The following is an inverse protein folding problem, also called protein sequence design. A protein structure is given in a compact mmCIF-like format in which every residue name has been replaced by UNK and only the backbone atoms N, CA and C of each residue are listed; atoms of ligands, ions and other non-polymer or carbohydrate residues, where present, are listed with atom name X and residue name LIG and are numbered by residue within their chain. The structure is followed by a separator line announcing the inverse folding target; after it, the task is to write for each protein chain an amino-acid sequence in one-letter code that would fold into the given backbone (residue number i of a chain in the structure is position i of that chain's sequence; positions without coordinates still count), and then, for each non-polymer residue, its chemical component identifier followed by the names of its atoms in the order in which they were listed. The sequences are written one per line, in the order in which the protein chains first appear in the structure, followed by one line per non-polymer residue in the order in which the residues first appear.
data_IF_142710798927
#
_entry.id   IF_142710798927
#
_cell.length_a   1.000
_cell.length_b   1.000
_cell.length_c   1.000
_cell.angle_alpha   90.00
_cell.angle_beta   90.00
_cell.angle_gamma   90.00
#
_symmetry.space_group_name_H-M   'P 1'
#
loop_
_entity.id
_entity.type
_entity.pdbx_description
1 polymer ?
#
# COMPACT_ATOMS: atom_id res chain seq x y z
N UNK A 1 18.86 10.54 20.34
CA UNK A 1 18.42 9.27 19.73
C UNK A 1 19.34 8.64 18.77
N UNK A 2 20.23 7.85 19.32
CA UNK A 2 20.95 6.99 18.41
C UNK A 2 20.01 5.74 18.23
N UNK A 3 19.85 5.84 16.72
CA UNK A 3 19.44 4.39 16.40
C UNK A 3 20.57 3.38 16.26
N UNK A 4 20.76 2.06 16.58
CA UNK A 4 21.67 1.36 16.86
C UNK A 4 21.71 0.48 15.18
N UNK A 5 23.00 0.61 15.05
CA UNK A 5 23.09 0.20 13.64
C UNK A 5 22.71 -0.82 13.09
N UNK A 6 22.46 -1.61 13.85
CA UNK A 6 21.36 -3.29 13.61
C UNK A 6 20.55 -2.95 13.71
N UNK A 7 19.34 -1.57 14.15
CA UNK A 7 18.31 -1.61 14.07
C UNK A 7 18.15 -0.83 12.46
N UNK A 8 18.56 -0.04 12.20
CA UNK A 8 18.47 0.86 11.41
C UNK A 8 18.46 -0.29 10.27
N UNK A 9 19.24 -1.25 9.94
CA UNK A 9 19.17 -2.17 9.23
C UNK A 9 18.57 -3.26 8.99
N UNK A 10 17.74 -3.86 10.57
CA UNK A 10 16.63 -4.44 10.47
C UNK A 10 15.27 -3.29 9.59
N UNK A 11 15.46 -2.72 10.39
CA UNK A 11 14.14 -1.55 9.50
C UNK A 11 14.42 -1.88 8.11
N UNK A 12 15.42 -1.46 7.57
CA UNK A 12 15.71 -1.57 5.88
C UNK A 12 15.38 -3.02 5.34
N UNK A 13 15.49 -3.91 6.22
CA UNK A 13 14.68 -5.17 5.62
C UNK A 13 13.74 -5.53 5.97
N UNK A 14 13.06 -4.70 6.88
CA UNK A 14 11.42 -5.19 6.68
C UNK A 14 10.93 -4.46 5.61
N UNK A 15 11.40 -3.24 5.56
CA UNK A 15 10.54 -2.51 4.30
C UNK A 15 11.00 -2.87 3.18
N UNK A 16 11.97 -3.35 2.90
CA UNK A 16 12.50 -4.39 1.30
C UNK A 16 12.13 -5.57 1.41
N UNK A 17 12.07 -6.37 2.60
CA UNK A 17 10.99 -7.56 2.54
C UNK A 17 9.29 -7.00 2.22
N UNK A 18 8.54 -6.34 2.75
CA UNK A 18 7.39 -6.00 2.61
C UNK A 18 7.35 -5.09 1.07
N UNK A 19 8.15 -4.65 0.73
CA UNK A 19 8.09 -4.23 -0.92
C UNK A 19 7.85 -5.45 -1.80
N UNK A 20 8.98 -6.52 -1.35
CA UNK A 20 9.24 -7.37 -2.50
C UNK A 20 7.68 -8.34 -2.30
N UNK A 21 7.10 -8.81 -1.06
CA UNK A 21 5.89 -9.27 -0.78
C UNK A 21 4.42 -8.30 -1.54
N UNK A 22 4.95 -6.66 -1.53
CA UNK A 22 3.75 -6.32 -2.12
C UNK A 22 3.82 -6.27 -3.34
N UNK A 23 5.01 -6.58 -4.73
CA UNK A 23 5.29 -6.53 -5.84
C UNK A 23 4.47 -7.52 -6.46
N UNK A 24 5.10 -9.01 -5.17
CA UNK A 24 4.74 -10.54 -6.20
C UNK A 24 2.87 -10.82 -5.84
N UNK A 25 2.34 -9.97 -4.60
CA UNK A 25 1.13 -10.38 -4.15
C UNK A 25 -0.02 -9.19 -5.32
N UNK A 26 0.61 -7.78 -5.50
CA UNK A 26 -0.11 -6.96 -6.50
C UNK A 26 0.46 -7.96 -7.90
N UNK A 27 1.27 -7.90 -8.05
CA UNK A 27 1.33 -9.28 -9.61
C UNK A 27 0.62 -10.29 -9.80
N UNK A 28 0.66 -11.02 -8.63
CA UNK A 28 -0.37 -12.46 -8.74
C UNK A 28 -2.01 -11.69 -9.21
N UNK A 29 -2.42 -11.14 -7.72
CA UNK A 29 -3.76 -10.07 -8.21
C UNK A 29 -4.14 -9.90 -9.42
N UNK A 30 -3.18 -8.86 -9.92
CA UNK A 30 -3.24 -8.53 -11.24
C UNK A 30 -3.39 -9.56 -12.29
N UNK A 31 -2.57 -10.72 -12.35
CA UNK A 31 -2.64 -11.78 -13.09
C UNK A 31 -3.86 -12.65 -12.98
N UNK A 32 -4.17 -12.83 -12.00
CA UNK A 32 -5.55 -13.53 -11.62
C UNK A 32 -6.79 -12.80 -11.86
N UNK A 33 -6.76 -11.58 -11.73
CA UNK A 33 -7.54 -10.53 -12.50
C UNK A 33 -7.94 -10.86 -13.82
N UNK A 34 -6.72 -10.21 -14.86
CA UNK A 34 -6.78 -10.73 -16.50
C UNK A 34 -7.38 -11.87 -16.95
N UNK A 35 -6.85 -13.24 -16.57
CA UNK A 35 -7.22 -14.47 -16.46
C UNK A 35 -8.69 -14.90 -16.29
N UNK A 36 -9.07 -15.10 -15.01
CA UNK A 36 -10.17 -14.95 -14.81
C UNK A 36 -11.59 -14.39 -14.41
N UNK A 37 -11.26 -13.24 -15.02
CA UNK A 37 -12.87 -12.54 -15.25
C UNK A 37 -13.31 -12.07 -16.45
N UNK A 38 -15.09 -12.83 -16.62
CA UNK A 38 -15.53 -12.65 -17.76
C UNK A 38 -16.18 -11.35 -18.10
N UNK A 39 -16.05 -10.90 -19.19
CA UNK A 39 -16.63 -9.62 -19.62
C UNK A 39 -17.88 -9.21 -19.46
N UNK A 40 -18.49 -9.62 -18.57
CA UNK A 40 -19.67 -9.10 -17.78
C UNK A 40 -19.57 -7.99 -16.24
N UNK A 41 -18.14 -7.99 -15.87
CA UNK A 41 -17.59 -7.01 -15.11
C UNK A 41 -16.36 -5.99 -15.21
N UNK A 42 -16.40 -5.72 -16.75
CA UNK A 42 -15.30 -5.28 -17.13
C UNK A 42 -15.29 -3.57 -16.12
N UNK A 43 -16.27 -3.09 -15.67
CA UNK A 43 -16.01 -1.46 -14.70
C UNK A 43 -15.37 -2.07 -13.96
N UNK A 44 -15.76 -3.24 -13.07
CA UNK A 44 -15.02 -3.87 -11.68
C UNK A 44 -13.62 -4.21 -11.86
N UNK A 45 -13.45 -4.44 -13.11
CA UNK A 45 -12.18 -5.00 -13.26
C UNK A 45 -11.44 -3.90 -13.31
N UNK A 46 -11.84 -3.09 -14.26
CA UNK A 46 -10.50 -1.74 -14.89
C UNK A 46 -10.76 -0.99 -13.13
N UNK A 47 -11.54 -0.66 -12.21
CA UNK A 47 -11.44 -0.40 -11.07
C UNK A 47 -10.29 -1.13 -9.98
N UNK A 48 -10.65 -2.31 -10.10
CA UNK A 48 -9.07 -3.26 -8.99
C UNK A 48 -8.04 -3.12 -9.65
N UNK A 49 -7.63 -2.80 -10.83
CA UNK A 49 -6.70 -3.12 -11.49
C UNK A 49 -5.85 -1.80 -11.59
N UNK A 50 -6.78 -0.57 -11.09
CA UNK A 50 -6.68 0.91 -11.03
C UNK A 50 -6.28 1.09 -9.35
N UNK A 51 -6.81 0.63 -8.42
CA UNK A 51 -6.19 0.10 -7.06
C UNK A 51 -4.85 -0.36 -7.28
N UNK A 52 -4.74 -1.28 -7.74
CA UNK A 52 -3.21 -2.80 -7.90
C UNK A 52 -2.29 -1.41 -8.16
N UNK A 53 -2.69 -0.58 -9.17
CA UNK A 53 -1.69 0.47 -9.42
C UNK A 53 -1.00 1.27 -8.44
N UNK A 54 -2.29 1.82 -8.09
CA UNK A 54 -2.17 3.17 -7.23
C UNK A 54 -1.42 2.60 -5.76
N UNK A 55 -1.49 1.07 -5.29
CA UNK A 55 -1.08 0.57 -4.29
C UNK A 55 -0.15 0.62 -4.91
N UNK A 56 1.16 0.27 -5.90
CA UNK A 56 2.02 -0.05 -6.47
C UNK A 56 3.12 1.44 -6.36
N UNK A 57 1.92 2.18 -6.55
CA UNK A 57 3.03 3.47 -6.58
C UNK A 57 2.95 3.91 -5.72
N UNK A 58 2.66 3.92 -4.29
CA UNK A 58 2.20 4.29 -3.20
C UNK A 58 3.64 3.46 -2.06
N UNK A 59 3.83 2.13 -2.50
CA UNK A 59 4.78 1.44 -2.34
C UNK A 59 5.97 2.16 -2.86
N UNK A 60 6.30 2.33 -3.67
CA UNK A 60 7.61 2.94 -4.94
C UNK A 60 7.83 4.55 -3.61
N UNK A 61 6.89 4.96 -3.56
CA UNK A 61 6.93 6.31 -3.07
C UNK A 61 7.08 6.33 -1.54
N UNK A 62 6.60 5.16 -0.70
CA UNK A 62 7.07 5.13 0.87
C UNK A 62 8.20 4.62 0.89
N UNK A 63 9.17 3.05 -0.34
CA UNK A 63 9.81 2.81 -0.06
C UNK A 63 11.39 2.69 -0.65
N UNK A 64 11.22 3.99 -1.31
CA UNK A 64 12.53 4.68 -2.29
C UNK A 64 12.00 6.34 -2.37
N UNK A 65 11.47 7.08 -2.20
CA UNK A 65 11.49 8.34 -2.27
C UNK A 65 11.19 9.23 -1.19
N UNK A 66 10.26 8.23 0.01
CA UNK A 66 10.44 8.88 1.31
C UNK A 66 11.41 8.21 2.28
N UNK A 67 11.23 6.55 2.23
CA UNK A 67 11.78 5.88 3.48
C UNK A 67 11.85 6.15 4.37
N UNK A 68 10.88 6.28 4.88
CA UNK A 68 10.86 6.23 6.92
C UNK A 68 11.69 5.68 7.25
N UNK A 69 12.10 6.02 8.80
CA UNK A 69 12.62 5.87 10.17
C UNK A 69 11.77 5.93 11.16
N UNK A 70 10.90 5.34 11.62
CA UNK A 70 10.25 5.75 13.25
C UNK A 70 10.75 5.09 14.26
N UNK A 71 11.16 6.34 14.84
CA UNK A 71 12.04 6.14 16.32
C UNK A 71 11.13 5.81 17.22
N UNK A 72 10.58 4.42 17.48
CA UNK A 72 9.95 4.27 18.69
C UNK A 72 10.82 3.89 19.39
N UNK A 73 11.01 4.76 21.25
CA UNK A 73 9.40 4.40 21.41
C UNK A 73 9.01 6.45 21.93
N UNK A 74 10.08 7.30 21.04
CA UNK A 74 9.89 8.28 20.79
C UNK A 74 8.75 8.78 19.92
N UNK A 75 8.07 9.68 19.87
CA UNK A 75 6.54 9.94 18.76
C UNK A 75 6.80 10.87 17.93
N UNK A 76 8.32 9.86 16.99
CA UNK A 76 9.58 10.84 16.09
C UNK A 76 10.00 9.88 14.81
N UNK A 77 10.17 10.71 13.78
CA UNK A 77 11.32 9.87 12.54
C UNK A 77 11.88 10.56 11.93
N UNK A 78 12.63 10.19 11.07
CA UNK A 78 13.29 11.06 10.38
C UNK A 78 13.37 10.23 8.86
N UNK A 79 13.34 10.73 7.54
CA UNK A 79 13.49 9.52 6.28
C UNK A 79 14.72 10.02 5.63
N UNK A 80 14.83 9.07 5.03
CA UNK A 80 16.10 9.20 4.13
C UNK A 80 16.52 8.93 2.80
N UNK A 81 14.75 8.67 2.19
CA UNK A 81 14.62 8.53 0.83
C UNK A 81 15.30 10.23 0.03
N UNK A 82 14.72 9.98 -1.40
CA UNK A 82 15.67 10.49 -2.56
C UNK A 82 14.82 12.56 -1.84
N UNK A 83 13.75 12.22 -1.81
CA UNK A 83 12.71 13.60 -1.36
C UNK A 83 13.05 14.09 0.12
N UNK A 84 13.58 13.18 1.32
CA UNK A 84 14.24 13.96 2.01
C UNK A 84 15.21 14.66 2.65
N UNK A 85 16.26 14.45 1.31
CA UNK A 85 17.52 15.23 0.84
C UNK A 85 17.27 16.78 0.51
N UNK A 86 15.89 16.88 0.23
CA UNK A 86 15.85 18.30 -0.47
C UNK A 86 14.42 19.18 0.78
N UNK A 87 14.28 18.73 1.19
CA UNK A 87 13.22 18.96 2.65
C UNK A 87 13.24 19.13 3.80
N UNK A 88 13.27 20.26 4.70
CA UNK A 88 12.87 20.17 6.03
C UNK A 88 12.50 19.33 6.96
N UNK A 89 13.61 18.98 7.55
CA UNK A 89 13.19 17.80 8.77
C UNK A 89 11.78 18.11 9.47
N UNK A 90 11.18 19.22 9.83
CA UNK A 90 9.94 20.00 10.41
C UNK A 90 8.87 19.36 9.00
N UNK A 91 8.70 19.33 7.51
CA UNK A 91 8.10 18.91 6.37
C UNK A 91 8.34 17.65 6.48
N UNK A 92 9.48 16.91 6.19
CA UNK A 92 10.16 15.59 6.33
C UNK A 92 8.66 14.73 7.18
N UNK A 93 8.71 15.32 8.42
CA UNK A 93 7.69 14.58 9.47
C UNK A 93 6.90 14.86 9.36
N UNK A 94 6.32 16.09 8.94
CA UNK A 94 4.70 16.22 8.39
C UNK A 94 4.23 15.24 7.41
N UNK A 95 5.13 15.07 6.35
CA UNK A 95 4.78 14.58 5.44
C UNK A 95 4.74 12.93 5.59
N UNK A 96 5.77 12.40 6.40
CA UNK A 96 5.48 10.76 6.87
C UNK A 96 4.40 10.54 7.61
N UNK A 97 3.89 11.65 8.54
CA UNK A 97 2.21 11.48 9.04
C UNK A 97 1.88 11.54 8.18
N UNK A 98 1.31 12.42 7.60
CA UNK A 98 0.48 12.16 6.23
C UNK A 98 0.38 10.45 5.84
N UNK A 99 1.56 10.52 5.38
CA UNK A 99 1.91 9.49 4.36
C UNK A 99 1.12 7.87 5.26
N UNK A 100 1.80 7.82 6.30
CA UNK A 100 1.00 6.98 7.42
C UNK A 100 -0.35 6.87 6.88
N UNK A 101 -1.20 8.32 7.70
CA UNK A 101 -2.60 8.31 7.29
C UNK A 101 -3.45 7.65 6.44
N UNK A 102 -2.62 8.73 4.91
CA UNK A 102 -3.08 7.86 3.98
C UNK A 102 -3.03 6.19 3.34
N UNK A 103 -2.04 5.75 3.49
CA UNK A 103 -1.55 3.99 3.89
C UNK A 103 -2.70 3.68 4.84
N UNK A 104 -2.99 4.10 5.49
CA UNK A 104 -3.89 3.62 7.00
C UNK A 104 -5.90 3.59 5.96
N UNK A 105 -6.02 4.62 5.18
CA UNK A 105 -7.23 4.93 4.52
C UNK A 105 -6.87 3.82 3.08
N UNK A 106 -5.86 3.83 2.64
CA UNK A 106 -6.10 3.00 1.37
C UNK A 106 -6.03 1.73 1.92
N UNK A 107 -5.68 1.19 3.03
CA UNK A 107 -5.84 -0.54 3.86
C UNK A 107 -7.48 -0.64 3.47
N UNK A 108 -8.25 0.50 4.84
CA UNK A 108 -9.23 0.87 4.90
C UNK A 108 -10.29 0.48 3.20
N UNK A 109 -10.05 1.36 2.70
CA UNK A 109 -10.66 1.24 1.44
C UNK A 109 -10.63 0.35 0.24
N UNK A 110 -9.50 -0.78 0.69
CA UNK A 110 -9.24 -1.51 -0.04
C UNK A 110 -10.19 -2.69 0.54
N UNK A 111 -9.88 -2.90 2.07
CA UNK A 111 -10.88 -3.82 2.52
C UNK A 111 -12.22 -3.23 2.17
N UNK A 112 -12.96 -2.59 2.56
CA UNK A 112 -14.00 -2.00 1.84
C UNK A 112 -14.69 -2.45 0.34
N UNK A 113 -13.68 -2.36 -0.57
CA UNK A 113 -14.13 -2.78 -1.76
C UNK A 113 -14.29 -3.93 -1.98
N UNK A 114 -12.78 -4.94 -1.13
CA UNK A 114 -12.78 -6.25 -1.13
C UNK A 114 -14.34 -6.91 -0.87
N UNK A 115 -14.55 -6.40 0.55
CA UNK A 115 -15.89 -6.72 1.00
C UNK A 115 -17.13 -6.53 0.40
N UNK A 116 -16.92 -5.11 -0.67
CA UNK A 116 -18.23 -4.78 -1.36
C UNK A 116 -18.09 -5.77 -2.59
N UNK A 117 -16.60 -5.94 -2.97
CA UNK A 117 -17.27 -7.26 -4.11
C UNK A 117 -17.37 -8.71 -3.92
N UNK A 118 -17.33 -9.35 -2.61
CA UNK A 118 -17.74 -10.79 -2.09
C UNK A 118 -19.53 -10.80 -2.58
N UNK A 119 -19.92 -9.37 -1.10
CA UNK A 119 -21.17 -9.34 -1.10
C UNK A 119 -21.86 -8.48 -2.35
N UNK A 120 -21.28 -8.03 -3.12
CA UNK A 120 -22.01 -7.74 -4.49
C UNK A 120 -22.06 -9.12 -4.75
N UNK A 121 -21.21 -10.17 -5.54
CA UNK A 121 -21.58 -11.28 -6.10
C UNK A 121 -22.54 -12.17 -5.32
N UNK A 122 -22.74 -12.12 -4.08
CA UNK A 122 -23.73 -12.83 -3.53
C UNK A 122 -25.08 -12.67 -3.74
N UNK A 123 -25.33 -11.20 -3.86
CA UNK A 123 -26.62 -10.65 -4.71
C UNK A 123 -26.71 -11.03 -5.98
N UNK A 124 -26.22 -11.47 -6.47
CA UNK A 124 -26.24 -11.38 -8.30
C UNK A 124 -26.44 -12.80 -8.28
N UNK A 125 -26.04 -13.61 -7.33
CA UNK A 125 -26.33 -15.38 -7.49
C UNK A 125 -27.66 -15.40 -6.93
N UNK A 126 -28.20 -15.08 -5.98
CA UNK A 126 -29.40 -14.98 -5.04
C UNK A 126 -30.66 -14.59 -5.95
N UNK A 127 -30.45 -14.18 -7.20
CA UNK A 127 -31.33 -13.33 -8.53
C UNK A 127 -31.61 -14.50 -9.26
N UNK A 128 -30.61 -15.35 -9.81
CA UNK A 128 -30.72 -15.73 -10.63
C UNK A 128 -31.35 -17.21 -10.21
N UNK A 129 -31.48 -18.02 -9.08
CA UNK A 129 -32.24 -18.76 -8.45
C UNK A 129 -33.98 -18.76 -7.99
N UNK A 130 -34.36 -17.33 -8.59
CA UNK A 130 -35.60 -17.55 -8.51
C UNK A 130 -36.33 -17.13 -9.63
#
# INVERSE_FOLDING_TARGET
VFISPETEATILILQRTKFTLSIFLNGFATFCLLKQTPDMQSQFKNFLLYMQILAFVNDVFFDFAVEPFLLLPIMGGYCRGIFCRWIDIQRALALLMFLLLQVGCTCIICISYRHQAIVGSQMKIGNVGN
#
